data_IF_067140168420
#
_entry.id   IF_067140168420
#
_cell.length_a   1.000
_cell.length_b   1.000
_cell.length_c   1.000
_cell.angle_alpha   90.00
_cell.angle_beta   90.00
_cell.angle_gamma   90.00
#
_symmetry.space_group_name_H-M   'P 1'
#
loop_
_entity.id
_entity.type
_entity.pdbx_description
1 polymer ?
#
# COMPACT_ATOMS: atom_id res chain seq x y z
N UNK A 1 11.58 -15.23 13.24
CA UNK A 1 11.37 -14.92 12.00
C UNK A 1 9.84 -14.49 11.85
N UNK A 2 9.16 -14.62 12.43
CA UNK A 2 7.83 -14.11 12.20
C UNK A 2 7.34 -12.31 12.65
N UNK A 3 8.26 -11.65 13.41
CA UNK A 3 8.52 -10.21 13.60
C UNK A 3 9.24 -9.84 11.97
N UNK A 4 9.99 -10.27 11.58
CA UNK A 4 10.85 -10.14 10.34
C UNK A 4 9.23 -9.66 9.13
N UNK A 5 8.76 -10.54 9.12
CA UNK A 5 7.59 -11.01 7.95
C UNK A 5 6.52 -9.84 8.57
N UNK A 6 5.72 -9.63 9.79
CA UNK A 6 5.11 -8.87 10.00
C UNK A 6 6.10 -6.88 9.82
N UNK A 7 6.62 -7.02 10.37
CA UNK A 7 7.40 -5.96 9.76
C UNK A 7 7.62 -5.43 8.28
N UNK A 8 7.82 -6.44 7.43
CA UNK A 8 7.72 -6.47 6.28
C UNK A 8 6.19 -6.13 5.58
N UNK A 9 5.45 -7.02 5.69
CA UNK A 9 4.17 -6.85 5.80
C UNK A 9 3.64 -5.32 5.77
N UNK A 10 4.03 -4.94 7.20
CA UNK A 10 3.59 -3.36 7.62
C UNK A 10 4.44 -2.33 6.55
N UNK A 11 5.82 -2.57 6.65
CA UNK A 11 6.42 -1.80 5.15
C UNK A 11 5.96 -1.82 3.92
N UNK A 12 5.34 -2.62 3.96
CA UNK A 12 4.76 -3.45 2.56
C UNK A 12 3.46 -2.30 2.20
N UNK A 13 3.11 -2.31 3.35
CA UNK A 13 1.48 -1.67 3.13
C UNK A 13 1.91 -0.24 3.36
N UNK A 14 2.71 0.60 4.01
CA UNK A 14 2.91 1.58 4.16
C UNK A 14 3.61 2.14 2.94
N UNK A 15 4.56 1.38 1.97
CA UNK A 15 4.32 1.66 0.31
C UNK A 15 3.57 1.83 -0.74
N UNK A 16 2.45 0.80 -0.79
CA UNK A 16 1.07 0.96 -1.45
C UNK A 16 0.75 2.28 -0.60
N UNK A 17 0.38 2.75 0.43
CA UNK A 17 -0.75 4.04 0.88
C UNK A 17 0.15 5.11 0.62
N UNK A 18 1.87 5.02 0.55
CA UNK A 18 2.50 6.33 0.41
C UNK A 18 2.22 6.59 -1.45
N UNK A 19 2.59 5.61 -1.87
CA UNK A 19 2.44 5.60 -3.74
C UNK A 19 0.84 6.19 -3.60
N UNK A 20 0.05 5.70 -3.18
CA UNK A 20 -1.20 5.89 -3.49
C UNK A 20 -1.51 7.77 -2.78
N UNK A 21 -1.34 7.71 -1.99
CA UNK A 21 -1.41 9.51 -1.78
C UNK A 21 0.05 10.49 -2.29
N UNK A 22 1.29 10.08 -3.04
CA UNK A 22 1.64 10.41 -4.00
C UNK A 22 1.46 10.84 -5.05
N UNK A 23 0.63 9.91 -5.41
CA UNK A 23 0.09 10.06 -6.80
C UNK A 23 -1.08 11.27 -6.91
N UNK A 24 -1.98 11.01 -5.68
CA UNK A 24 -3.29 11.95 -5.97
C UNK A 24 -2.62 13.34 -5.24
N UNK A 25 -1.51 13.31 -4.98
CA UNK A 25 -0.69 15.04 -4.21
C UNK A 25 0.28 15.23 -5.23
N UNK A 26 0.46 14.54 -6.31
CA UNK A 26 1.23 15.00 -7.21
C UNK A 26 0.53 16.46 -7.97
N UNK A 27 1.67 17.37 -8.10
CA UNK A 27 1.30 18.41 -8.99
C UNK A 27 1.37 17.63 -10.41
N UNK A 28 0.14 17.74 -11.26
CA UNK A 28 -0.01 18.02 -12.71
C UNK A 28 0.71 18.57 -13.48
N UNK A 29 0.97 19.77 -13.17
CA UNK A 29 1.31 21.21 -14.00
C UNK A 29 2.65 21.04 -14.05
N UNK A 30 3.41 20.52 -13.01
CA UNK A 30 4.89 20.22 -12.39
C UNK A 30 5.63 19.29 -13.46
N UNK A 31 4.46 18.19 -13.69
CA UNK A 31 5.17 16.40 -13.94
C UNK A 31 4.77 17.22 -15.88
N UNK A 32 3.83 17.76 -16.06
CA UNK A 32 3.94 18.39 -17.56
C UNK A 32 4.99 19.20 -18.36
N UNK A 33 5.42 20.10 -17.49
CA UNK A 33 6.71 20.83 -17.64
C UNK A 33 7.72 19.65 -17.95
N UNK A 34 8.38 18.96 -16.64
CA UNK A 34 9.30 18.20 -16.82
C UNK A 34 9.28 17.00 -17.85
N UNK A 35 8.10 16.36 -18.52
CA UNK A 35 7.80 15.70 -19.46
C UNK A 35 7.50 16.17 -20.78
N UNK A 36 7.41 17.87 -20.80
CA UNK A 36 7.63 18.36 -22.17
C UNK A 36 9.51 18.67 -22.24
N UNK A 37 10.10 19.13 -21.23
CA UNK A 37 11.59 19.04 -20.64
C UNK A 37 12.79 17.45 -21.56
N UNK A 38 11.42 16.84 -21.99
CA UNK A 38 11.80 15.43 -22.07
C UNK A 38 12.07 14.22 -20.93
N UNK A 39 11.89 14.45 -19.83
CA UNK A 39 11.89 13.52 -18.58
C UNK A 39 10.71 12.55 -19.17
N UNK A 40 11.02 10.94 -19.57
CA UNK A 40 10.71 10.25 -19.48
C UNK A 40 9.30 9.55 -18.37
N UNK A 41 10.35 9.62 -16.97
CA UNK A 41 9.40 9.45 -15.69
C UNK A 41 8.43 10.23 -15.75
N UNK A 42 8.82 11.64 -15.72
CA UNK A 42 7.54 12.88 -15.58
C UNK A 42 6.34 12.68 -16.67
N UNK A 43 6.78 11.92 -17.67
CA UNK A 43 5.78 11.57 -18.55
C UNK A 43 5.17 10.33 -18.06
N UNK A 44 5.46 9.63 -17.90
CA UNK A 44 5.15 8.10 -16.85
C UNK A 44 4.29 8.44 -15.95
N UNK A 45 4.68 9.32 -15.01
CA UNK A 45 4.44 9.62 -13.76
C UNK A 45 2.84 10.70 -13.75
N UNK A 46 2.73 11.53 -15.32
CA UNK A 46 1.81 12.45 -15.78
C UNK A 46 0.74 11.68 -15.95
N UNK A 47 1.33 10.38 -16.99
CA UNK A 47 0.09 9.24 -17.30
C UNK A 47 -0.94 8.92 -16.43
N UNK A 48 -0.12 8.11 -15.14
CA UNK A 48 -0.43 7.76 -13.99
C UNK A 48 -1.41 8.58 -13.53
N UNK A 49 -1.36 10.07 -13.13
CA UNK A 49 -1.85 10.97 -12.38
C UNK A 49 -3.39 11.64 -13.14
N UNK A 50 -2.99 11.39 -14.34
CA UNK A 50 -4.11 11.72 -15.41
C UNK A 50 -5.01 10.82 -15.41
N UNK A 51 -4.73 9.41 -15.34
CA UNK A 51 -5.62 8.32 -15.04
C UNK A 51 -5.41 7.56 -13.63
N UNK A 52 -5.85 8.07 -12.22
CA UNK A 52 -5.07 7.54 -10.97
C UNK A 52 -5.84 6.08 -10.94
N UNK A 53 -7.25 6.27 -11.19
CA UNK A 53 -8.20 4.84 -11.12
C UNK A 53 -7.48 3.67 -11.00
N UNK A 54 -6.65 3.26 -12.53
CA UNK A 54 -5.57 1.83 -12.57
C UNK A 54 -4.85 1.60 -11.49
N UNK A 55 -4.08 2.85 -11.48
CA UNK A 55 -2.93 2.83 -10.11
C UNK A 55 -3.63 2.42 -8.86
N UNK A 56 -4.94 3.01 -8.65
CA UNK A 56 -5.08 3.49 -6.75
C UNK A 56 -6.02 1.81 -6.34
N UNK A 57 -6.73 1.46 -7.68
CA UNK A 57 -7.31 0.18 -7.36
C UNK A 57 -6.00 -1.08 -7.44
N UNK A 58 -5.33 -1.40 -7.97
CA UNK A 58 -4.28 -2.15 -8.34
C UNK A 58 -3.36 -1.72 -6.88
N UNK A 59 -3.14 -0.48 -6.63
CA UNK A 59 -2.69 -0.15 -4.93
C UNK A 59 -3.27 -1.03 -4.11
N UNK A 60 -4.70 -0.70 -4.41
CA UNK A 60 -5.74 -0.75 -3.36
C UNK A 60 -5.74 -2.69 -2.90
N UNK A 61 -5.78 -3.62 -4.17
CA UNK A 61 -5.78 -4.81 -4.09
C UNK A 61 -4.04 -5.57 -3.23
N UNK A 62 -3.44 -4.40 -3.77
CA UNK A 62 -2.20 -4.63 -2.73
C UNK A 62 -2.51 -4.87 -1.03
N UNK A 63 -2.91 -3.72 -1.13
CA UNK A 63 -3.14 -3.28 0.65
C UNK A 63 -4.00 -4.17 1.25
N UNK A 64 -5.19 -4.69 0.37
CA UNK A 64 -5.90 -6.06 0.86
C UNK A 64 -5.02 -6.97 0.77
N UNK A 65 -4.16 -7.26 0.03
CA UNK A 65 -3.41 -9.06 0.02
C UNK A 65 -2.98 -8.49 1.35
N UNK A 66 -1.47 -7.71 1.81
CA UNK A 66 -0.98 -7.31 2.90
C UNK A 66 -2.43 -7.39 4.22
N UNK A 67 -2.88 -6.75 4.61
CA UNK A 67 -4.32 -6.69 5.66
C UNK A 67 -4.57 -8.45 5.43
N UNK A 68 -5.06 -9.42 4.53
CA UNK A 68 -5.12 -10.89 5.00
C UNK A 68 -4.12 -11.04 5.39
N UNK A 69 -3.02 -10.95 4.78
CA UNK A 69 -1.56 -12.06 4.97
C UNK A 69 -1.19 -11.44 6.82
N UNK A 70 -1.37 -9.99 6.93
CA UNK A 70 -1.61 -9.77 8.47
C UNK A 70 -2.11 -9.73 9.01
N UNK A 71 -3.52 -10.27 8.78
CA UNK A 71 -4.22 -10.81 9.71
C UNK A 71 -4.21 -12.06 10.36
N UNK A 72 -3.71 -13.23 9.19
CA UNK A 72 -3.78 -14.45 9.61
C UNK A 72 -2.12 -14.74 10.17
N UNK A 73 -1.26 -14.11 10.03
CA UNK A 73 0.00 -14.47 10.54
C UNK A 73 -0.32 -13.96 12.10
N UNK A 74 -0.91 -12.87 12.62
CA UNK A 74 -1.12 -12.02 13.87
C UNK A 74 -2.75 -13.48 14.61
N UNK A 75 -3.54 -13.35 13.95
CA UNK A 75 -4.38 -14.52 14.31
C UNK A 75 -3.69 -15.68 15.03
N UNK A 76 -2.59 -16.47 14.34
CA UNK A 76 -2.10 -17.37 14.45
C UNK A 76 -1.45 -16.98 16.06
N UNK A 77 -0.61 -15.76 16.23
CA UNK A 77 -0.28 -15.50 17.37
C UNK A 77 -1.05 -15.13 18.53
N UNK A 78 -2.21 -14.33 18.21
CA UNK A 78 -3.03 -13.91 19.04
C UNK A 78 -4.19 -14.87 19.20
N UNK A 79 -4.50 -15.94 18.71
CA UNK A 79 -5.54 -16.74 19.42
C UNK A 79 -5.59 -17.38 20.67
N UNK A 80 -4.19 -18.08 20.80
CA UNK A 80 -3.96 -18.43 22.02
C UNK A 80 -3.95 -17.73 23.22
N UNK A 81 -4.15 -16.05 23.23
CA UNK A 81 -3.92 -14.96 24.37
C UNK A 81 -5.50 -14.44 24.37
N UNK A 82 -6.37 -14.98 23.59
CA UNK A 82 -7.78 -14.19 23.42
C UNK A 82 -8.71 -15.76 23.88
N UNK A 83 -8.51 -17.16 23.49
CA UNK A 83 -8.84 -18.42 23.85
C UNK A 83 -8.78 -18.41 25.79
N UNK A 84 -8.51 -17.93 26.64
CA UNK A 84 -8.57 -18.08 28.49
C UNK A 84 -10.03 -17.06 28.35
N UNK A 85 -9.97 -15.98 27.56
CA UNK A 85 -10.93 -15.09 27.27
C UNK A 85 -12.36 -15.45 27.40
N UNK A 86 -12.17 -16.20 26.28
CA UNK A 86 -13.49 -16.20 25.26
C UNK A 86 -14.29 -17.65 26.03
N UNK A 87 -13.16 -18.99 26.37
CA UNK A 87 -13.95 -19.81 27.23
C UNK A 87 -14.85 -19.28 28.69
N UNK A 88 -14.25 -18.34 29.33
CA UNK A 88 -14.68 -17.80 30.57
C UNK A 88 -16.25 -17.29 29.92
N UNK A 89 -16.57 -16.75 28.77
CA UNK A 89 -17.98 -16.12 28.22
C UNK A 89 -18.58 -17.50 27.84
#
# INVERSE_FOLDING_TARGET
MDIIILCFLILLNGLFSMSEIALVSARKSRLEFLSEKGDKKAKLALELANKPEKFLSAAQIGITLVAILTGVYSGEKFAPYLQPYLEKI
#
